data_IF_740817480674
#
_entry.id   IF_740817480674
#
_cell.length_a   1.000
_cell.length_b   1.000
_cell.length_c   1.000
_cell.angle_alpha   90.00
_cell.angle_beta   90.00
_cell.angle_gamma   90.00
#
_symmetry.space_group_name_H-M   'P 1'
#
loop_
_entity.id
_entity.type
_entity.pdbx_description
1 polymer ?
#
# COMPACT_ATOMS: atom_id res chain seq x y z
N UNK A 1 57.84 3.74 30.26
CA UNK A 1 57.14 3.19 28.93
C UNK A 1 55.77 2.54 28.33
N UNK A 2 55.23 3.71 28.96
CA UNK A 2 53.48 3.39 28.89
C UNK A 2 52.79 4.39 27.31
N UNK A 3 53.67 5.54 27.52
CA UNK A 3 53.35 6.51 26.38
C UNK A 3 52.83 6.14 24.97
N UNK A 4 53.34 5.08 24.84
CA UNK A 4 53.62 5.13 22.81
C UNK A 4 52.38 3.63 22.61
N UNK A 5 51.77 3.68 23.57
CA UNK A 5 50.67 1.89 23.16
C UNK A 5 49.49 2.78 23.16
N UNK A 6 49.16 3.99 23.75
CA UNK A 6 47.97 4.84 23.74
C UNK A 6 47.87 5.41 22.32
N UNK A 7 48.92 6.23 22.37
CA UNK A 7 48.95 6.77 20.96
C UNK A 7 48.55 5.82 19.59
N UNK A 8 49.49 4.88 19.23
CA UNK A 8 48.91 4.00 18.27
C UNK A 8 47.46 3.10 18.48
N UNK A 9 46.53 3.03 19.82
CA UNK A 9 45.60 2.61 19.83
C UNK A 9 44.88 3.60 18.93
N UNK A 10 45.07 5.00 19.40
CA UNK A 10 44.10 6.20 19.54
C UNK A 10 43.86 6.37 17.66
N UNK A 11 45.06 6.03 16.78
CA UNK A 11 45.16 6.01 15.31
C UNK A 11 44.77 5.38 14.67
N UNK A 12 44.58 3.97 15.01
CA UNK A 12 43.58 2.73 14.47
C UNK A 12 42.45 3.24 14.98
N UNK A 13 41.77 3.89 15.81
CA UNK A 13 40.20 3.82 16.27
C UNK A 13 40.04 5.17 15.21
N UNK A 14 40.78 6.37 14.87
CA UNK A 14 40.23 6.96 14.22
C UNK A 14 40.39 6.77 13.01
N UNK A 15 41.47 6.04 12.11
CA UNK A 15 40.91 5.57 10.83
C UNK A 15 39.99 4.37 10.84
N UNK A 16 39.36 3.77 11.22
CA UNK A 16 38.40 2.86 11.37
C UNK A 16 37.17 3.79 11.49
N UNK A 17 36.70 4.75 12.12
CA UNK A 17 35.44 5.68 11.85
C UNK A 17 35.72 6.62 10.30
N UNK A 18 36.68 7.55 9.96
CA UNK A 18 36.75 8.35 8.65
C UNK A 18 36.27 7.00 7.85
N UNK A 19 37.03 5.45 7.77
CA UNK A 19 36.23 4.19 6.88
C UNK A 19 35.09 4.06 6.98
N UNK A 20 34.46 4.17 7.77
CA UNK A 20 32.62 3.41 8.45
C UNK A 20 31.83 4.31 7.59
N UNK A 21 32.08 5.68 7.78
CA UNK A 21 31.16 6.99 7.43
C UNK A 21 31.40 7.92 5.67
N UNK A 22 32.84 7.27 4.74
CA UNK A 22 32.81 7.18 3.65
C UNK A 22 32.24 6.62 2.58
N UNK A 23 31.94 4.95 3.49
CA UNK A 23 31.57 3.96 2.67
C UNK A 23 30.29 4.01 2.31
N UNK A 24 29.34 4.31 3.52
CA UNK A 24 27.74 4.78 2.96
C UNK A 24 27.61 5.74 2.27
N UNK A 25 28.46 7.12 2.38
CA UNK A 25 27.79 7.97 1.90
C UNK A 25 27.62 7.70 0.03
N UNK A 26 29.25 7.16 0.08
CA UNK A 26 29.50 6.83 -1.34
C UNK A 26 28.58 5.65 -1.97
N UNK A 27 27.55 5.12 -1.12
CA UNK A 27 26.73 3.64 -1.75
C UNK A 27 25.14 4.81 -1.90
N UNK A 28 25.19 5.92 -1.08
CA UNK A 28 24.03 6.39 -1.33
C UNK A 28 24.01 7.26 -2.79
N UNK A 29 25.02 7.62 -2.75
CA UNK A 29 25.26 8.84 -4.29
C UNK A 29 25.39 8.10 -5.26
N UNK A 30 25.80 6.71 -5.56
CA UNK A 30 25.75 5.95 -6.72
C UNK A 30 24.51 5.57 -6.96
N UNK A 31 23.26 5.19 -6.25
CA UNK A 31 22.24 5.00 -6.10
C UNK A 31 21.49 5.60 -6.63
N UNK A 32 21.52 7.23 -7.17
CA UNK A 32 20.89 8.35 -7.30
C UNK A 32 21.47 8.25 -9.02
N UNK A 33 22.14 7.71 -9.40
CA UNK A 33 22.86 7.99 -10.51
C UNK A 33 22.21 7.39 -11.96
N UNK A 34 21.36 6.53 -11.59
CA UNK A 34 20.95 5.42 -12.70
C UNK A 34 19.55 5.37 -12.95
N UNK A 35 18.69 6.12 -12.59
CA UNK A 35 17.18 6.51 -12.82
C UNK A 35 17.12 7.32 -13.96
N UNK A 36 18.22 7.13 -15.23
CA UNK A 36 17.38 7.97 -16.38
C UNK A 36 16.37 6.83 -16.89
N UNK A 37 15.07 7.31 -17.13
CA UNK A 37 14.06 7.45 -17.86
C UNK A 37 13.28 5.95 -18.24
N UNK A 38 12.68 4.95 -17.12
CA UNK A 38 11.70 4.46 -17.18
C UNK A 38 10.93 5.46 -18.17
N UNK A 39 9.89 4.96 -18.68
CA UNK A 39 8.66 5.86 -19.11
C UNK A 39 7.72 5.83 -17.61
N UNK A 40 7.22 6.80 -16.85
CA UNK A 40 6.11 6.31 -16.22
C UNK A 40 4.74 5.75 -16.60
N UNK A 41 4.47 4.34 -15.55
CA UNK A 41 3.66 3.84 -15.52
C UNK A 41 2.52 4.76 -15.98
N UNK A 42 1.39 4.25 -16.44
CA UNK A 42 0.52 5.27 -16.32
C UNK A 42 -0.17 5.18 -15.21
N UNK A 43 -1.22 6.02 -14.03
CA UNK A 43 -2.21 6.77 -13.69
C UNK A 43 -2.78 5.43 -13.31
N UNK A 44 -3.06 4.79 -12.10
CA UNK A 44 -4.19 3.80 -11.69
C UNK A 44 -5.26 4.43 -12.43
N UNK A 45 -6.25 3.09 -13.05
CA UNK A 45 -7.65 3.99 -13.19
C UNK A 45 -8.17 4.03 -12.17
N UNK A 46 -8.97 5.13 -11.68
CA UNK A 46 -10.02 5.43 -10.82
C UNK A 46 -10.76 4.31 -10.49
N UNK A 47 -10.88 3.91 -9.18
CA UNK A 47 -11.83 2.95 -9.04
C UNK A 47 -12.37 2.82 -7.58
N UNK A 48 -13.51 2.26 -7.46
CA UNK A 48 -14.18 2.41 -5.45
C UNK A 48 -15.39 2.52 -6.25
N UNK A 49 -16.86 1.87 -5.45
CA UNK A 49 -18.30 2.86 -5.68
C UNK A 49 -18.33 3.77 -4.29
N UNK A 50 -19.32 4.71 -4.60
CA UNK A 50 -19.26 5.53 -3.96
C UNK A 50 -20.87 5.09 -3.07
N UNK A 51 -20.98 5.10 -1.84
CA UNK A 51 -21.73 4.49 -0.55
C UNK A 51 -22.10 5.81 -0.08
N UNK A 52 -23.89 5.75 0.11
CA UNK A 52 -24.34 6.25 0.72
C UNK A 52 -25.10 5.83 1.87
N UNK A 53 -25.02 6.00 3.36
CA UNK A 53 -25.62 5.22 4.42
C UNK A 53 -26.30 6.15 5.06
N UNK A 54 -27.65 5.22 5.47
CA UNK A 54 -28.56 5.91 5.99
C UNK A 54 -29.32 5.25 7.60
N UNK A 55 -29.24 5.75 8.99
CA UNK A 55 -29.23 5.19 9.89
C UNK A 55 -31.35 5.34 10.32
N UNK A 56 -32.62 4.59 10.54
CA UNK A 56 -33.66 4.98 10.55
C UNK A 56 -33.71 3.86 12.01
N UNK A 57 -33.84 4.41 13.24
CA UNK A 57 -34.05 3.91 14.43
C UNK A 57 -32.57 2.54 14.48
N UNK A 58 -33.31 1.41 14.75
CA UNK A 58 -32.54 0.57 14.87
C UNK A 58 -31.88 -0.45 13.12
N UNK A 59 -32.65 -0.10 12.55
CA UNK A 59 -31.85 -0.50 10.86
C UNK A 59 -31.07 0.82 10.49
N UNK A 60 -30.11 -0.13 9.68
CA UNK A 60 -29.18 0.65 8.61
C UNK A 60 -29.14 0.10 7.16
N UNK A 61 -29.37 0.94 6.15
CA UNK A 61 -29.38 1.25 4.63
C UNK A 61 -28.39 1.68 4.18
N UNK A 62 -27.49 1.38 3.29
CA UNK A 62 -26.45 1.34 2.27
C UNK A 62 -27.02 1.25 1.08
N UNK A 63 -26.43 2.09 0.14
CA UNK A 63 -26.27 2.76 -1.52
C UNK A 63 -25.42 2.73 -2.25
N UNK A 64 -24.37 1.63 -2.92
CA UNK A 64 -23.38 1.89 -2.89
C UNK A 64 -23.36 1.99 -5.03
N UNK A 65 -23.07 2.47 -5.37
CA UNK A 65 -23.16 2.97 -7.08
C UNK A 65 -21.73 2.93 -7.18
N UNK A 66 -21.46 2.60 -8.26
CA UNK A 66 -19.92 1.87 -8.77
C UNK A 66 -20.13 2.52 -9.98
N UNK A 67 -19.86 3.97 -10.22
CA UNK A 67 -19.34 4.04 -11.83
C UNK A 67 -18.29 4.08 -12.98
N UNK A 68 -17.32 3.08 -11.98
CA UNK A 68 -16.20 2.88 -12.78
C UNK A 68 -16.24 1.26 -13.09
N UNK A 69 -15.15 0.99 -14.46
CA UNK A 69 -15.46 0.20 -15.16
C UNK A 69 -14.76 -1.01 -14.18
N UNK A 70 -13.95 -1.37 -13.03
CA UNK A 70 -13.70 -2.40 -12.26
C UNK A 70 -14.79 -2.52 -10.84
N UNK A 71 -15.21 -3.60 -10.92
CA UNK A 71 -15.94 -3.65 -10.13
C UNK A 71 -15.22 -3.86 -8.50
N UNK A 72 -16.10 -3.22 -7.51
CA UNK A 72 -15.79 -3.48 -6.19
C UNK A 72 -16.31 -3.88 -5.25
N UNK A 73 -15.68 -3.84 -4.19
CA UNK A 73 -16.09 -5.22 -2.99
C UNK A 73 -16.26 -4.38 -1.65
N UNK A 74 -17.76 -4.58 -1.53
CA UNK A 74 -17.98 -3.61 -0.36
C UNK A 74 -18.66 -4.03 0.99
N UNK A 75 -18.23 -4.29 2.09
CA UNK A 75 -19.39 -4.38 3.39
C UNK A 75 -19.59 -3.17 4.05
N UNK A 76 -21.17 -3.62 4.74
CA UNK A 76 -21.81 -2.91 5.34
C UNK A 76 -21.26 -3.14 7.06
N UNK A 77 -20.74 -2.53 7.81
CA UNK A 77 -20.68 -2.45 9.35
C UNK A 77 -21.27 -1.35 10.03
N UNK A 78 -22.12 -2.06 11.44
CA UNK A 78 -23.07 -1.64 12.31
C UNK A 78 -22.65 -2.28 13.44
N UNK A 79 -22.22 -0.85 14.35
CA UNK A 79 -22.24 -0.69 15.71
C UNK A 79 -23.46 -0.37 16.18
N UNK A 80 -23.68 -1.22 16.98
CA UNK A 80 -24.93 -1.28 18.30
C UNK A 80 -24.79 -0.64 19.31
N UNK A 81 -25.34 0.58 19.85
CA UNK A 81 -25.39 1.25 20.34
C UNK A 81 -25.32 0.20 22.77
N UNK A 82 -26.09 -0.88 22.60
CA UNK A 82 -26.25 -1.74 23.70
C UNK A 82 -25.08 -2.97 23.79
N UNK A 83 -24.35 -2.56 25.07
CA UNK A 83 -23.41 -3.85 25.33
C UNK A 83 -24.03 -5.44 24.90
N UNK A 84 -25.26 -4.99 25.46
CA UNK A 84 -25.73 -6.46 25.52
C UNK A 84 -26.29 -7.24 23.62
N UNK A 85 -26.32 -5.86 22.83
CA UNK A 85 -26.17 -5.95 21.33
C UNK A 85 -25.14 -5.89 20.41
N UNK A 86 -24.85 -7.06 20.09
CA UNK A 86 -23.74 -7.18 19.26
C UNK A 86 -23.74 -6.56 18.10
N UNK A 87 -22.38 -5.98 17.73
CA UNK A 87 -22.18 -5.50 16.57
C UNK A 87 -22.41 -6.13 15.63
N UNK A 88 -22.98 -5.78 14.35
CA UNK A 88 -23.21 -6.65 12.88
C UNK A 88 -22.41 -6.08 11.23
N UNK A 89 -22.20 -7.12 11.04
CA UNK A 89 -21.25 -7.16 9.61
C UNK A 89 -21.95 -7.57 8.66
N UNK A 90 -22.79 -7.11 7.40
CA UNK A 90 -23.52 -7.65 6.42
C UNK A 90 -21.99 -8.51 5.92
N UNK A 91 -22.40 -9.63 4.88
CA UNK A 91 -21.51 -10.34 3.81
C UNK A 91 -20.95 -9.31 3.38
N UNK A 92 -19.77 -8.91 2.50
CA UNK A 92 -18.92 -9.00 1.41
C UNK A 92 -20.09 -8.81 0.58
N UNK A 93 -19.63 -7.41 -0.41
CA UNK A 93 -20.95 -7.71 -1.48
C UNK A 93 -20.06 -6.99 -2.87
N UNK A 94 -20.30 -8.19 -4.25
CA UNK A 94 -19.56 -6.85 -5.30
C UNK A 94 -20.75 -5.81 -5.52
N UNK A 95 -20.32 -4.55 -6.17
CA UNK A 95 -20.48 -3.40 -6.78
C UNK A 95 -20.00 -3.39 -8.45
N UNK A 96 -20.67 -4.19 -9.38
CA UNK A 96 -20.58 -4.16 -10.61
C UNK A 96 -20.40 -2.76 -11.19
N UNK A 97 -19.45 -2.59 -12.72
CA UNK A 97 -19.45 -1.49 -13.17
C UNK A 97 -20.83 -0.98 -13.66
N UNK A 98 -20.99 0.41 -13.01
CA UNK A 98 -22.72 1.33 -13.53
C UNK A 98 -23.42 0.62 -12.51
N UNK A 99 -23.60 -0.46 -11.98
CA UNK A 99 -24.72 -0.56 -10.78
C UNK A 99 -24.88 -0.15 -10.07
N UNK A 100 -25.77 -0.08 -8.97
CA UNK A 100 -25.86 0.18 -7.57
C UNK A 100 -26.56 -1.47 -7.12
N UNK A 101 -25.65 -1.15 -5.90
CA UNK A 101 -26.24 -2.58 -4.76
C UNK A 101 -26.84 -1.55 -3.75
N UNK A 102 -27.93 -2.66 -2.71
CA UNK A 102 -28.17 -2.05 -1.47
C UNK A 102 -27.92 -3.21 -0.63
N UNK A 103 -27.39 -2.42 0.58
CA UNK A 103 -27.00 -3.10 1.53
C UNK A 103 -28.20 -2.84 3.48
N UNK A 104 -28.39 -3.88 3.74
CA UNK A 104 -29.28 -3.75 4.85
C UNK A 104 -28.78 -4.34 6.03
N UNK A 105 -29.11 -3.36 7.14
CA UNK A 105 -28.17 -4.18 8.97
C UNK A 105 -29.20 -3.88 9.73
N UNK A 106 -28.92 -4.44 11.37
CA UNK A 106 -29.73 -3.85 11.95
C UNK A 106 -29.71 -4.16 13.33
N UNK A 107 -29.35 -2.94 14.41
CA UNK A 107 -29.30 -3.39 16.03
C UNK A 107 -30.58 -4.04 16.14
N UNK A 108 -30.87 -4.78 17.53
CA UNK A 108 -32.08 -5.12 17.71
C UNK A 108 -32.83 -3.90 18.52
N UNK A 109 -31.46 -2.78 19.51
CA UNK A 109 -32.27 -1.37 19.99
C UNK A 109 -31.86 0.02 18.79
N UNK A 110 -30.70 0.45 19.26
CA UNK A 110 -30.22 1.70 18.66
C UNK A 110 -28.76 1.34 17.55
N UNK A 111 -29.04 1.96 16.76
CA UNK A 111 -27.45 1.64 16.46
C UNK A 111 -26.86 3.17 17.04
N UNK A 112 -25.57 2.64 17.20
CA UNK A 112 -24.43 3.63 17.99
C UNK A 112 -23.76 4.36 16.15
N UNK A 113 -23.20 3.91 14.96
CA UNK A 113 -22.65 3.94 14.39
C UNK A 113 -22.63 3.40 13.02
N UNK A 114 -22.29 3.34 11.71
CA UNK A 114 -22.47 2.26 10.65
C UNK A 114 -21.81 2.93 9.51
N UNK A 115 -20.93 2.24 9.18
CA UNK A 115 -19.95 2.54 7.85
C UNK A 115 -19.98 1.83 6.83
N UNK A 116 -19.07 2.01 5.87
CA UNK A 116 -18.96 0.84 4.16
C UNK A 116 -17.66 0.83 4.62
N UNK A 117 -16.88 -0.33 3.96
CA UNK A 117 -15.43 -0.49 4.41
C UNK A 117 -15.86 -1.17 2.46
N UNK A 118 -14.48 -1.04 1.50
CA UNK A 118 -14.29 -0.89 0.63
C UNK A 118 -12.80 -2.30 0.70
N UNK A 119 -12.89 -3.32 0.20
CA UNK A 119 -11.89 -4.21 0.03
C UNK A 119 -11.14 -3.79 -1.26
N UNK A 120 -10.50 -2.75 -0.87
CA UNK A 120 -9.46 -2.72 -1.87
C UNK A 120 -8.33 -3.40 -2.25
N UNK A 121 -7.93 -3.72 -3.30
CA UNK A 121 -6.95 -4.72 -3.81
C UNK A 121 -5.82 -4.34 -2.79
N UNK A 122 -5.25 -5.29 -2.03
CA UNK A 122 -4.42 -5.21 -1.11
C UNK A 122 -3.04 -5.66 -2.40
N UNK A 123 -2.48 -4.76 -3.31
CA UNK A 123 -1.47 -4.83 -3.64
C UNK A 123 -0.35 -5.40 -2.79
N UNK A 124 0.03 -6.84 -2.79
CA UNK A 124 1.36 -7.28 -2.21
C UNK A 124 2.28 -6.84 -4.05
N UNK A 125 3.11 -5.62 -4.15
CA UNK A 125 4.15 -5.85 -4.49
C UNK A 125 4.72 -6.53 -4.48
N UNK A 126 5.21 -8.21 -4.29
CA UNK A 126 6.14 -8.89 -4.66
C UNK A 126 7.30 -8.05 -5.61
N UNK A 127 7.83 -7.40 -6.18
CA UNK A 127 9.46 -7.52 -6.47
C UNK A 127 10.35 -8.37 -5.58
N UNK A 128 10.17 -9.50 -7.54
CA UNK A 128 11.05 -10.35 -7.75
C UNK A 128 11.96 -10.46 -9.07
N UNK A 129 13.25 -10.16 -8.34
CA UNK A 129 14.24 -9.74 -9.29
C UNK A 129 14.44 -10.94 -10.22
N UNK A 130 14.48 -11.06 -11.73
CA UNK A 130 15.76 -11.33 -12.47
C UNK A 130 15.37 -12.76 -12.97
N UNK A 131 15.98 -12.98 -14.40
CA UNK A 131 16.77 -13.59 -14.67
C UNK A 131 16.94 -12.50 -16.52
N UNK A 132 17.78 -12.06 -16.60
CA UNK A 132 18.13 -11.42 -18.26
C UNK A 132 18.71 -12.98 -18.27
N UNK A 133 18.38 -13.07 -20.01
CA UNK A 133 19.18 -13.82 -20.96
C UNK A 133 19.16 -13.03 -22.16
N UNK A 134 20.26 -12.42 -22.35
CA UNK A 134 21.25 -12.05 -23.38
C UNK A 134 20.68 -11.58 -24.76
N UNK A 135 20.93 -10.22 -24.88
CA UNK A 135 21.13 -9.92 -25.85
C UNK A 135 22.29 -10.16 -26.66
N UNK A 136 23.00 -9.94 -27.42
CA UNK A 136 24.27 -9.82 -27.77
C UNK A 136 24.57 -8.88 -29.39
N UNK A 137 25.18 -7.75 -28.68
CA UNK A 137 25.45 -6.85 -30.13
C UNK A 137 26.04 -6.95 -31.38
N UNK A 138 25.73 -6.07 -32.21
CA UNK A 138 26.71 -5.89 -33.06
C UNK A 138 28.25 -6.13 -33.45
N UNK A 139 28.81 -5.78 -34.30
CA UNK A 139 29.09 -4.51 -35.17
C UNK A 139 29.62 -4.65 -36.74
N UNK A 140 29.69 -3.53 -37.01
CA UNK A 140 30.02 -3.58 -38.32
C UNK A 140 31.40 -3.08 -38.67
N UNK A 141 32.11 -3.32 -39.97
CA UNK A 141 33.47 -3.49 -40.50
C UNK A 141 33.54 -3.10 -41.72
N UNK A 142 33.48 -2.29 -42.34
CA UNK A 142 34.70 -1.68 -44.31
C UNK A 142 34.50 -2.99 -45.04
N UNK A 143 34.13 -1.76 -45.81
CA UNK A 143 33.69 -1.76 -47.29
C UNK A 143 33.47 -0.65 -48.36
#
# INVERSE_FOLDING_TARGET
MRGTRHRTRSLLAASAVVAGLLVPGALYAAGHVGAAGAPAAPDPEPSGAECRTSVHGSRVIAYCHNPYPSADRVQLHTDCARWWDIDADSRPVAVPPGRTVRLDDRCWKEVRSAWVTHAGRTHKTTASYGAAGTAGTALGSLG
#
